data_IF_077377117289
#
_entry.id   IF_077377117289
#
_cell.length_a   1.000
_cell.length_b   1.000
_cell.length_c   1.000
_cell.angle_alpha   90.00
_cell.angle_beta   90.00
_cell.angle_gamma   90.00
#
_symmetry.space_group_name_H-M   'P 1'
#
loop_
_entity.id
_entity.type
_entity.pdbx_description
1 polymer ?
#
# COMPACT_ATOMS: atom_id res chain seq x y z
N UNK A 1 -14.02 10.14 -75.48
CA UNK A 1 -12.80 10.15 -74.75
C UNK A 1 -13.75 10.56 -72.98
N UNK A 2 -13.76 9.54 -72.33
CA UNK A 2 -14.25 9.33 -71.02
C UNK A 2 -14.10 9.52 -70.11
N UNK A 3 -14.33 10.86 -69.32
CA UNK A 3 -13.39 11.10 -68.01
C UNK A 3 -14.51 10.80 -67.22
N UNK A 4 -14.24 9.89 -66.34
CA UNK A 4 -14.76 8.88 -64.98
C UNK A 4 -14.26 9.96 -63.61
N UNK A 5 -15.10 10.53 -62.98
CA UNK A 5 -15.09 11.08 -61.89
C UNK A 5 -15.22 10.12 -60.98
N UNK A 6 -13.63 9.86 -60.07
CA UNK A 6 -14.09 9.13 -58.87
C UNK A 6 -14.18 9.75 -57.76
N UNK A 7 -15.30 9.70 -57.07
CA UNK A 7 -15.34 10.02 -55.91
C UNK A 7 -14.90 9.80 -54.39
N UNK A 8 -13.58 9.55 -53.53
CA UNK A 8 -13.34 8.57 -52.33
C UNK A 8 -14.04 9.76 -51.26
N UNK A 9 -14.90 9.10 -50.97
CA UNK A 9 -14.79 9.89 -49.20
C UNK A 9 -14.17 8.60 -48.60
N UNK A 10 -13.02 9.52 -47.66
CA UNK A 10 -12.51 8.60 -46.49
C UNK A 10 -13.67 8.99 -45.33
N UNK A 11 -14.31 7.99 -45.16
CA UNK A 11 -14.68 7.72 -43.87
C UNK A 11 -13.81 7.06 -42.82
N UNK A 12 -12.94 7.58 -42.36
CA UNK A 12 -12.57 6.85 -41.15
C UNK A 12 -13.01 6.62 -39.91
N UNK A 13 -13.66 5.76 -39.39
CA UNK A 13 -14.40 5.58 -38.30
C UNK A 13 -13.29 4.93 -37.26
N UNK A 14 -13.56 5.91 -36.92
CA UNK A 14 -12.41 5.57 -35.58
C UNK A 14 -13.15 5.08 -34.21
N UNK A 15 -13.06 3.65 -34.12
CA UNK A 15 -13.67 3.00 -32.78
C UNK A 15 -12.99 2.87 -32.20
N UNK A 16 -13.52 3.49 -30.60
CA UNK A 16 -13.31 3.47 -29.20
C UNK A 16 -13.06 2.49 -28.50
N UNK A 17 -12.35 1.57 -29.00
CA UNK A 17 -12.15 0.46 -28.34
C UNK A 17 -11.34 0.64 -26.50
N UNK A 18 -12.95 0.88 -25.45
CA UNK A 18 -12.56 0.84 -24.51
C UNK A 18 -11.78 -0.37 -23.93
N UNK A 19 -10.03 -0.35 -23.56
CA UNK A 19 -9.40 -1.02 -23.05
C UNK A 19 -9.87 -1.13 -21.55
N UNK A 20 -10.51 -1.71 -20.93
CA UNK A 20 -10.60 -2.42 -19.73
C UNK A 20 -9.12 -2.63 -19.67
N UNK A 21 -8.22 -2.12 -19.32
CA UNK A 21 -7.06 -2.29 -18.46
C UNK A 21 -7.58 -2.96 -17.31
N UNK A 22 -7.69 -4.13 -17.26
CA UNK A 22 -7.73 -5.03 -15.80
C UNK A 22 -5.80 -4.82 -15.66
N UNK A 23 -5.74 -3.99 -14.30
CA UNK A 23 -4.36 -3.75 -14.01
C UNK A 23 -4.38 -5.20 -13.29
N UNK A 24 -3.85 -6.00 -13.57
CA UNK A 24 -3.35 -7.30 -12.78
C UNK A 24 -3.20 -6.95 -11.45
N UNK A 25 -3.72 -6.57 -10.24
CA UNK A 25 -3.71 -6.58 -8.78
C UNK A 25 -2.80 -6.95 -8.77
N UNK A 26 -1.71 -5.95 -7.89
CA UNK A 26 -0.88 -5.96 -7.71
C UNK A 26 -0.45 -6.52 -6.64
N UNK A 27 -0.10 -8.00 -6.14
CA UNK A 27 0.57 -8.98 -5.44
C UNK A 27 1.65 -7.75 -4.33
N UNK A 28 1.15 -7.38 -3.45
CA UNK A 28 1.96 -6.35 -2.28
C UNK A 28 3.04 -7.55 -1.56
N UNK A 29 3.20 -8.91 -1.54
CA UNK A 29 3.48 -10.12 -0.63
C UNK A 29 4.94 -10.61 -1.66
N UNK A 30 5.04 -10.00 -2.56
CA UNK A 30 6.18 -10.01 -3.55
C UNK A 30 7.33 -9.31 -3.37
N UNK A 31 6.82 -7.67 -2.34
CA UNK A 31 7.79 -6.48 -2.41
C UNK A 31 7.76 -5.89 -1.55
N UNK A 32 6.87 -6.15 -0.41
CA UNK A 32 6.64 -4.83 0.54
C UNK A 32 6.92 -5.52 1.68
N UNK A 33 7.53 -4.92 2.53
CA UNK A 33 7.95 -5.45 4.07
C UNK A 33 7.35 -4.01 5.12
N UNK A 34 7.35 -4.22 6.19
CA UNK A 34 7.48 -3.61 7.61
C UNK A 34 8.46 -3.11 7.81
N UNK A 35 8.81 -1.88 7.39
CA UNK A 35 9.93 -0.83 8.03
C UNK A 35 9.41 0.21 9.38
N UNK A 36 10.65 0.05 10.09
CA UNK A 36 10.47 1.01 10.80
C UNK A 36 11.54 0.80 11.78
N UNK A 37 10.92 1.92 13.36
CA UNK A 37 12.33 1.39 14.28
C UNK A 37 13.20 0.30 14.76
N UNK A 38 12.05 -1.13 14.94
CA UNK A 38 12.18 -2.26 15.48
C UNK A 38 13.48 -2.84 14.31
N UNK A 39 13.55 -2.20 13.16
CA UNK A 39 14.18 -2.76 11.81
C UNK A 39 15.25 -1.96 11.35
N UNK A 40 15.82 -1.03 12.61
CA UNK A 40 16.52 0.17 11.45
C UNK A 40 16.18 0.93 10.74
N UNK A 41 14.72 0.69 10.10
CA UNK A 41 14.35 0.85 8.46
C UNK A 41 14.72 0.35 7.98
N UNK A 42 15.05 -1.01 8.02
CA UNK A 42 15.59 -1.96 6.99
C UNK A 42 14.11 -2.80 6.19
N UNK A 43 14.62 -3.36 5.07
CA UNK A 43 13.80 -4.36 3.90
C UNK A 43 14.07 -5.76 5.15
N UNK A 44 13.98 -6.51 6.43
CA UNK A 44 14.28 -7.32 6.56
C UNK A 44 13.55 -8.66 6.33
N UNK A 45 13.79 -9.76 6.09
CA UNK A 45 12.78 -10.64 5.41
C UNK A 45 11.81 -10.95 6.54
N UNK A 46 11.99 -11.33 7.86
CA UNK A 46 11.10 -11.31 8.82
C UNK A 46 10.19 -10.76 8.93
N UNK A 47 9.85 -9.33 8.53
CA UNK A 47 9.10 -8.23 8.02
C UNK A 47 8.28 -7.95 6.67
N UNK A 48 8.71 -9.27 6.03
CA UNK A 48 7.74 -9.38 4.72
C UNK A 48 6.48 -9.13 4.86
N UNK A 49 5.49 -8.84 4.28
CA UNK A 49 4.22 -8.97 4.37
C UNK A 49 3.80 -10.24 3.16
N UNK A 50 3.04 -11.31 4.53
CA UNK A 50 2.09 -12.17 3.41
C UNK A 50 0.78 -11.47 3.10
N UNK A 51 0.47 -12.29 2.00
CA UNK A 51 -0.95 -12.55 1.97
C UNK A 51 -1.45 -12.93 2.10
N UNK A 52 -2.83 -12.38 3.15
CA UNK A 52 -3.56 -13.50 4.20
C UNK A 52 -5.38 -13.64 3.11
N UNK A 53 -5.67 -12.59 2.30
CA UNK A 53 -6.61 -12.32 1.49
C UNK A 53 -6.61 -11.42 0.31
N UNK A 54 -7.56 -11.67 -0.69
CA UNK A 54 -7.06 -11.28 -1.60
C UNK A 54 -7.21 -9.52 -1.35
N UNK A 55 -6.01 -8.69 -1.75
CA UNK A 55 -5.65 -7.03 -1.56
C UNK A 55 -5.40 -6.85 0.26
N UNK A 56 -4.90 -8.05 1.20
CA UNK A 56 -4.95 -7.64 2.72
C UNK A 56 -3.69 -8.49 2.67
N UNK A 57 -2.93 -7.89 3.54
CA UNK A 57 -1.32 -8.04 3.90
C UNK A 57 -1.35 -8.23 4.83
N UNK A 58 -0.41 -9.45 5.44
CA UNK A 58 -0.14 -8.71 7.48
C UNK A 58 1.16 -9.17 7.74
N UNK A 59 1.83 -8.67 8.54
CA UNK A 59 3.02 -9.22 9.03
C UNK A 59 3.29 -8.64 10.65
N UNK A 60 3.94 -9.72 11.78
CA UNK A 60 4.19 -9.59 12.80
C UNK A 60 4.95 -8.90 13.41
N UNK A 61 5.27 -8.19 14.47
CA UNK A 61 6.46 -7.68 14.90
C UNK A 61 6.17 -7.89 16.77
N UNK A 62 7.08 -8.16 17.49
CA UNK A 62 7.26 -8.28 19.12
C UNK A 62 7.68 -6.72 19.56
N UNK A 63 6.84 -6.20 20.27
CA UNK A 63 6.93 -4.89 20.76
C UNK A 63 7.12 -4.63 22.08
N UNK A 64 7.75 -3.73 22.99
CA UNK A 64 7.76 -3.74 24.13
C UNK A 64 7.13 -2.17 23.99
N UNK A 65 6.40 -2.57 25.33
CA UNK A 65 5.32 -0.65 25.97
C UNK A 65 6.26 -0.05 26.67
N UNK A 66 7.21 0.55 26.41
CA UNK A 66 8.21 1.83 27.23
C UNK A 66 7.44 2.91 27.46
N UNK A 67 6.30 2.97 26.86
CA UNK A 67 5.09 4.20 26.64
C UNK A 67 5.93 4.82 25.05
N UNK A 68 7.25 4.80 24.71
CA UNK A 68 7.26 5.51 23.26
C UNK A 68 6.67 4.94 21.88
N UNK A 69 6.40 6.03 20.98
CA UNK A 69 5.68 5.15 19.87
C UNK A 69 6.44 5.07 18.84
N UNK A 70 6.63 3.57 18.35
CA UNK A 70 7.47 3.13 17.02
C UNK A 70 6.70 4.03 16.07
N UNK A 71 7.93 4.25 15.01
CA UNK A 71 7.68 4.66 14.24
C UNK A 71 7.47 3.49 12.78
N UNK A 72 7.08 3.62 11.88
CA UNK A 72 6.75 2.59 10.64
C UNK A 72 6.54 3.16 9.58
N UNK A 73 6.27 2.68 8.35
CA UNK A 73 5.71 2.77 7.00
C UNK A 73 5.84 1.03 6.82
N UNK A 74 5.24 1.17 5.53
CA UNK A 74 5.32 0.24 4.73
C UNK A 74 5.62 0.35 3.28
N UNK A 75 7.00 -0.57 3.18
CA UNK A 75 8.06 -0.29 1.78
C UNK A 75 8.42 -1.66 1.35
N UNK A 76 8.78 -1.40 -0.03
CA UNK A 76 9.65 -1.87 -0.66
C UNK A 76 11.03 -1.85 -0.13
N UNK A 77 12.12 -2.63 -0.87
CA UNK A 77 13.75 -2.18 -0.19
C UNK A 77 13.86 -1.08 -0.95
N UNK A 78 13.56 -0.14 -1.80
CA UNK A 78 14.21 0.79 -2.73
C UNK A 78 13.15 1.99 -2.57
N UNK A 79 12.37 2.16 -1.62
CA UNK A 79 11.32 3.36 -1.44
C UNK A 79 10.70 3.66 -2.64
N UNK A 80 10.02 3.10 -3.25
CA UNK A 80 9.68 2.82 -4.59
C UNK A 80 8.74 4.22 -4.97
N UNK A 81 7.89 4.85 -4.95
CA UNK A 81 6.54 5.36 -5.35
C UNK A 81 5.49 4.37 -5.84
N UNK A 82 4.61 4.67 -5.52
CA UNK A 82 3.61 3.34 -5.35
C UNK A 82 3.52 2.54 -4.23
N UNK A 83 4.84 2.19 -3.61
CA UNK A 83 5.48 1.30 -2.74
C UNK A 83 5.95 1.79 -1.27
N UNK A 84 5.86 2.76 -1.22
CA UNK A 84 6.50 3.97 -0.14
C UNK A 84 5.15 4.33 1.19
N UNK A 85 4.57 3.37 1.63
CA UNK A 85 2.88 3.58 1.95
C UNK A 85 3.32 4.42 3.49
N UNK A 86 3.25 5.36 3.91
CA UNK A 86 3.05 6.44 5.01
C UNK A 86 1.53 6.78 5.23
N UNK A 87 1.38 8.05 6.12
CA UNK A 87 0.25 8.37 6.59
C UNK A 87 -0.21 9.20 5.65
N UNK A 88 -1.84 9.38 5.10
CA UNK A 88 -2.34 10.25 4.24
C UNK A 88 -2.42 11.38 4.59
N UNK A 89 -2.97 11.56 5.89
CA UNK A 89 -3.06 12.59 6.63
C UNK A 89 -2.27 12.71 7.94
N UNK A 90 -1.74 13.79 8.26
CA UNK A 90 -0.93 13.95 9.68
C UNK A 90 -2.04 13.67 10.61
N UNK A 91 -2.98 14.62 10.23
CA UNK A 91 -3.98 14.94 11.67
C UNK A 91 -4.58 13.64 11.88
N UNK A 92 -5.41 12.90 11.17
CA UNK A 92 -6.50 12.04 11.18
C UNK A 92 -5.47 10.47 11.12
N UNK A 93 -4.52 10.18 9.86
CA UNK A 93 -4.05 9.10 10.10
C UNK A 93 -2.16 8.60 10.81
N UNK A 94 -2.05 9.83 11.17
CA UNK A 94 -0.31 9.89 11.67
C UNK A 94 -0.06 8.13 12.93
N UNK A 95 -1.47 8.23 13.89
CA UNK A 95 -1.12 7.64 14.69
C UNK A 95 -2.23 6.67 14.92
N UNK A 96 -1.50 5.57 14.88
CA UNK A 96 -2.63 4.59 14.78
C UNK A 96 -2.71 3.45 16.32
N UNK A 97 -3.83 3.24 16.34
CA UNK A 97 -4.95 2.51 17.55
C UNK A 97 -4.91 1.52 17.00
N UNK A 98 -4.92 0.31 18.15
CA UNK A 98 -5.52 -1.08 18.01
C UNK A 98 -7.23 -1.05 17.73
N UNK A 99 -7.28 -2.42 16.61
CA UNK A 99 -8.18 -2.11 15.31
C UNK A 99 -9.08 -0.47 15.06
N UNK A 100 -8.16 0.28 14.67
CA UNK A 100 -8.82 1.03 13.85
C UNK A 100 -8.35 1.58 12.58
N UNK A 101 -8.77 1.43 11.76
CA UNK A 101 -8.24 1.60 10.01
C UNK A 101 -7.52 2.71 10.24
N UNK A 102 -6.75 3.27 9.31
CA UNK A 102 -6.01 4.70 9.30
C UNK A 102 -5.95 4.36 7.66
N UNK A 103 -5.64 5.72 7.11
CA UNK A 103 -5.77 6.02 5.44
C UNK A 103 -3.81 5.81 5.11
N UNK A 104 -3.03 5.25 4.30
CA UNK A 104 -2.23 5.30 3.47
C UNK A 104 -1.93 6.27 2.23
N UNK A 105 -0.68 6.80 2.20
CA UNK A 105 -0.65 7.49 0.73
C UNK A 105 0.83 6.11 0.31
N UNK A 106 0.92 5.77 -0.31
CA UNK A 106 1.80 5.27 -1.11
C UNK A 106 3.28 5.59 -1.84
N UNK A 107 3.46 7.04 -1.76
CA UNK A 107 3.99 7.71 -2.14
C UNK A 107 4.38 8.51 -1.51
N UNK A 108 4.53 8.38 -0.06
CA UNK A 108 5.12 9.24 1.11
C UNK A 108 6.46 8.97 0.86
N UNK A 109 7.13 10.16 1.65
CA UNK A 109 8.68 10.40 2.07
C UNK A 109 8.69 10.21 3.21
N UNK A 110 8.17 11.01 3.98
CA UNK A 110 8.38 11.30 5.58
C UNK A 110 7.28 10.92 6.32
N UNK A 111 6.56 10.46 5.90
CA UNK A 111 4.91 10.37 6.44
C UNK A 111 4.84 9.11 7.41
N UNK A 112 6.05 8.80 8.44
CA UNK A 112 5.82 7.97 9.31
C UNK A 112 4.69 7.76 10.22
N UNK A 113 3.49 6.10 10.18
CA UNK A 113 2.74 6.17 11.01
C UNK A 113 3.29 5.98 12.59
N UNK A 114 2.66 5.99 13.84
CA UNK A 114 2.87 6.00 14.97
C UNK A 114 2.44 4.60 15.55
N UNK A 115 2.75 4.21 16.34
CA UNK A 115 2.12 3.33 17.31
C UNK A 115 2.73 3.23 18.31
N UNK A 116 1.84 3.05 19.90
CA UNK A 116 2.60 3.08 20.94
C UNK A 116 1.59 2.00 21.33
N UNK A 117 2.89 0.58 21.79
CA UNK A 117 1.90 -0.84 21.94
C UNK A 117 2.08 -0.57 23.43
N UNK A 118 0.32 -0.77 23.77
CA UNK A 118 -0.17 -1.03 25.37
C UNK A 118 0.45 -1.55 26.45
N UNK A 119 1.04 -3.01 25.79
CA UNK A 119 1.33 -3.67 26.78
C UNK A 119 2.63 -4.51 25.52
N UNK A 120 3.85 -5.08 26.67
CA UNK A 120 4.74 -5.74 25.58
C UNK A 120 3.78 -7.04 24.82
N UNK A 121 4.37 -7.57 23.58
CA UNK A 121 3.78 -8.70 22.76
C UNK A 121 3.93 -8.84 21.14
N UNK A 122 3.73 -9.32 20.81
CA UNK A 122 3.36 -9.96 19.60
C UNK A 122 2.39 -8.49 18.60
N UNK A 123 2.11 -8.18 17.77
CA UNK A 123 1.18 -6.68 17.16
C UNK A 123 1.32 -7.79 15.53
N UNK A 124 0.00 -8.05 14.93
CA UNK A 124 0.03 -7.70 13.71
C UNK A 124 -0.48 -6.81 13.01
N UNK A 125 0.21 -6.27 11.47
CA UNK A 125 0.36 -5.02 11.01
C UNK A 125 -0.45 -5.58 9.49
N UNK A 126 -1.17 -5.02 9.62
CA UNK A 126 -2.17 -4.98 8.83
C UNK A 126 -2.13 -4.49 7.19
N UNK A 127 -2.32 -4.72 6.14
CA UNK A 127 -1.96 -3.45 5.06
C UNK A 127 -3.02 -3.79 3.90
N UNK A 128 -4.09 -3.15 4.24
CA UNK A 128 -5.29 -3.35 3.02
C UNK A 128 -5.57 -2.33 1.90
N UNK A 129 -5.85 -3.05 0.71
CA UNK A 129 -5.81 -2.51 -0.33
C UNK A 129 -7.35 -2.83 -1.13
N UNK A 130 -7.99 -3.30 -0.59
CA UNK A 130 -9.41 -3.30 -0.93
C UNK A 130 -10.38 -2.57 -1.34
N UNK A 131 -10.16 -1.38 -0.84
CA UNK A 131 -10.44 -0.09 -0.63
C UNK A 131 -9.75 0.65 -1.92
N UNK A 132 -10.55 1.92 -2.44
CA UNK A 132 -9.76 2.73 -3.28
C UNK A 132 -8.77 3.68 -2.62
N UNK A 133 -8.61 3.50 -1.30
CA UNK A 133 -7.19 4.32 -0.29
C UNK A 133 -7.09 3.27 0.20
N UNK A 134 -5.81 2.38 0.24
CA UNK A 134 -5.25 1.66 1.67
C UNK A 134 -5.18 2.13 2.66
N UNK A 135 -5.43 1.03 3.21
CA UNK A 135 -5.75 1.47 4.68
C UNK A 135 -4.72 0.31 5.63
N UNK A 136 -4.30 1.11 6.19
CA UNK A 136 -3.25 0.39 7.61
C UNK A 136 -4.06 0.27 9.34
N UNK A 137 -3.63 -1.05 9.87
CA UNK A 137 -4.31 -1.20 11.16
C UNK A 137 -4.05 -2.07 11.90
N UNK A 138 -3.23 -2.26 13.53
CA UNK A 138 -2.73 -3.19 14.27
C UNK A 138 -3.89 -3.82 15.07
N UNK A 139 -3.83 -4.93 15.45
CA UNK A 139 -4.12 -6.01 16.38
C UNK A 139 -3.13 -6.67 16.82
N UNK A 140 -3.64 -7.32 18.10
CA UNK A 140 -2.55 -8.34 18.91
C UNK A 140 -2.67 -9.36 18.26
N UNK A 141 -1.43 -10.04 18.33
CA UNK A 141 -1.62 -11.09 17.97
C UNK A 141 -1.64 -12.16 18.91
N UNK A 142 -2.88 -13.39 18.26
CA UNK A 142 -3.06 -14.21 19.00
C UNK A 142 -2.17 -15.58 19.59
#
# INVERSE_FOLDING_TARGET
MNKKLTTLAMVSVLTITAGCATSGSRDYSDSLYLRGQFAWWDALPEYKVNKVDSGLYRTEVELKADGQPYEFKFGDANWSTGTNCGYLSEKEDKVVTLDKPVNANCSAVFENFRFTPPENGVYGFYFDTRGEVPQVYIKKAN
#
